data_IF_323025116935
#
_entry.id   IF_323025116935
#
_cell.length_a   1.000
_cell.length_b   1.000
_cell.length_c   1.000
_cell.angle_alpha   90.00
_cell.angle_beta   90.00
_cell.angle_gamma   90.00
#
_symmetry.space_group_name_H-M   'P 1'
#
loop_
_entity.id
_entity.type
_entity.pdbx_description
1 polymer ?
#
# COMPACT_ATOMS: atom_id res chain seq x y z
N UNK A 1 44.03 9.07 -22.97
CA UNK A 1 42.30 8.37 -22.43
C UNK A 1 41.91 9.01 -21.34
N UNK A 2 41.20 9.95 -21.65
CA UNK A 2 40.29 10.60 -19.82
C UNK A 2 40.30 9.77 -19.03
N UNK A 3 40.47 9.81 -17.95
CA UNK A 3 39.52 9.45 -17.16
C UNK A 3 38.17 8.94 -16.87
N UNK A 4 37.25 8.02 -16.94
CA UNK A 4 35.79 8.33 -17.05
C UNK A 4 35.59 9.14 -15.64
N UNK A 5 34.58 10.44 -16.28
CA UNK A 5 34.08 11.35 -15.31
C UNK A 5 33.62 10.26 -14.11
N UNK A 6 33.98 10.43 -12.61
CA UNK A 6 33.12 9.71 -11.85
C UNK A 6 31.66 10.00 -11.66
N UNK A 7 30.51 9.43 -11.54
CA UNK A 7 29.53 9.31 -11.86
C UNK A 7 29.26 9.81 -10.24
N UNK A 8 28.35 10.44 -10.20
CA UNK A 8 27.35 11.26 -9.17
C UNK A 8 26.36 10.54 -8.58
N UNK A 9 25.54 10.08 -7.29
CA UNK A 9 24.83 9.84 -6.95
C UNK A 9 23.93 10.57 -5.70
N UNK A 10 23.06 11.58 -6.67
CA UNK A 10 22.52 12.27 -5.00
C UNK A 10 21.64 12.23 -4.26
N UNK A 11 21.81 11.84 -3.10
CA UNK A 11 20.53 11.16 -2.25
C UNK A 11 20.09 11.85 -1.16
N UNK A 12 18.87 12.75 -1.02
CA UNK A 12 18.41 13.05 -0.33
C UNK A 12 17.10 12.96 0.28
N UNK A 13 17.06 13.01 2.07
CA UNK A 13 15.63 11.98 2.62
C UNK A 13 15.92 12.96 3.77
N UNK A 14 14.74 13.32 4.23
CA UNK A 14 14.64 13.60 5.48
C UNK A 14 15.07 12.90 6.21
N UNK A 15 15.70 13.91 7.69
CA UNK A 15 16.64 13.05 9.08
C UNK A 15 15.65 11.83 9.81
N UNK A 16 14.54 12.06 9.55
CA UNK A 16 13.39 10.68 9.98
C UNK A 16 13.59 9.57 9.07
N UNK A 17 13.96 9.54 7.78
CA UNK A 17 14.29 8.62 7.25
C UNK A 17 15.39 8.28 6.58
N UNK A 18 16.58 8.52 7.40
CA UNK A 18 18.29 8.62 7.67
C UNK A 18 18.80 7.12 7.50
N UNK A 19 17.66 6.37 7.96
CA UNK A 19 17.99 4.42 7.62
C UNK A 19 17.49 4.33 5.84
N UNK A 20 17.01 5.00 5.77
CA UNK A 20 17.13 5.12 3.74
C UNK A 20 18.25 5.12 3.03
N UNK A 21 19.17 6.09 3.86
CA UNK A 21 20.24 6.70 2.91
C UNK A 21 21.19 6.02 3.63
N UNK A 22 21.29 5.14 4.61
CA UNK A 22 22.44 4.23 5.24
C UNK A 22 22.37 2.91 4.08
N UNK A 23 21.07 2.74 3.77
CA UNK A 23 20.98 1.26 2.90
C UNK A 23 21.15 1.67 1.51
N UNK A 24 20.59 3.14 1.21
CA UNK A 24 21.30 2.96 -0.54
C UNK A 24 22.89 3.49 -0.21
N UNK A 25 23.76 3.81 0.30
CA UNK A 25 24.77 3.77 0.72
C UNK A 25 25.87 2.60 0.53
N UNK A 26 25.19 1.56 1.37
CA UNK A 26 25.41 0.19 1.32
C UNK A 26 25.24 -0.16 -0.12
N UNK A 27 23.92 -0.21 -0.45
CA UNK A 27 23.94 -0.62 -1.99
C UNK A 27 24.60 -0.26 -3.29
N UNK A 28 24.98 1.19 -2.81
CA UNK A 28 25.72 2.27 -3.96
C UNK A 28 27.34 1.80 -4.11
N UNK A 29 27.68 2.02 -3.09
CA UNK A 29 28.89 1.12 -2.43
C UNK A 29 29.36 -0.35 -3.15
N UNK A 30 28.49 -0.77 -3.02
CA UNK A 30 28.36 -2.48 -3.45
C UNK A 30 28.72 -2.19 -5.19
N UNK A 31 27.07 -2.02 -5.53
CA UNK A 31 26.93 -2.12 -6.62
C UNK A 31 27.53 -1.37 -7.87
N UNK A 32 28.35 -0.09 -7.06
CA UNK A 32 28.52 0.96 -7.82
C UNK A 32 29.67 1.78 -7.52
N UNK A 33 30.66 0.93 -7.50
CA UNK A 33 32.22 1.13 -6.96
C UNK A 33 33.19 2.46 -7.22
N UNK A 34 32.83 2.56 -8.74
CA UNK A 34 33.26 4.00 -9.24
C UNK A 34 32.36 5.00 -9.06
N UNK A 35 31.21 4.89 -8.26
CA UNK A 35 30.61 5.70 -8.42
C UNK A 35 30.83 6.86 -6.96
N UNK A 36 30.35 8.11 -6.26
CA UNK A 36 30.62 8.70 -5.31
C UNK A 36 28.98 9.42 -4.96
N UNK A 37 28.24 8.72 -3.93
CA UNK A 37 27.15 9.08 -2.81
C UNK A 37 27.35 10.68 -2.34
N UNK A 38 27.19 11.49 -3.09
CA UNK A 38 26.79 12.56 -2.10
C UNK A 38 25.40 13.29 -1.55
N UNK A 39 24.91 13.53 -0.43
CA UNK A 39 23.81 13.78 0.22
C UNK A 39 22.88 15.54 -0.07
N UNK A 40 23.76 16.45 -0.46
CA UNK A 40 23.96 17.55 -0.52
C UNK A 40 24.34 17.99 -2.26
N UNK A 41 23.28 18.58 -2.73
CA UNK A 41 23.38 19.18 -3.92
C UNK A 41 24.80 19.88 -3.51
N UNK A 42 25.88 19.84 -4.84
CA UNK A 42 26.99 20.52 -5.11
C UNK A 42 27.03 22.08 -6.31
N UNK A 43 26.94 23.03 -5.57
CA UNK A 43 27.14 24.38 -6.42
C UNK A 43 27.28 24.21 -7.97
N UNK A 44 26.60 24.46 -8.76
CA UNK A 44 27.00 24.24 -10.31
C UNK A 44 27.11 22.74 -10.96
N UNK A 45 26.88 21.79 -10.36
CA UNK A 45 26.83 20.41 -11.17
C UNK A 45 25.84 19.39 -10.66
N UNK A 46 25.54 19.58 -12.06
CA UNK A 46 24.30 18.32 -12.12
C UNK A 46 24.61 16.51 -11.60
N UNK A 47 24.09 16.03 -10.88
CA UNK A 47 24.26 14.76 -10.25
C UNK A 47 23.81 13.79 -11.31
N UNK A 48 24.34 12.84 -11.89
CA UNK A 48 23.96 11.72 -12.74
C UNK A 48 22.73 10.75 -12.51
N UNK A 49 22.72 10.69 -11.11
CA UNK A 49 21.25 10.16 -10.67
C UNK A 49 20.71 10.59 -9.39
N UNK A 50 19.84 10.93 -9.43
CA UNK A 50 18.91 12.06 -8.47
C UNK A 50 18.64 10.52 -7.85
N UNK A 51 18.49 10.15 -6.55
CA UNK A 51 17.87 9.27 -5.78
C UNK A 51 17.29 9.80 -4.63
N UNK A 52 16.36 10.64 -4.65
CA UNK A 52 15.61 11.90 -3.35
C UNK A 52 14.31 11.58 -2.93
N UNK A 53 14.33 12.03 -1.69
CA UNK A 53 12.69 11.74 -1.02
C UNK A 53 11.66 12.66 -2.31
N UNK A 54 10.61 12.91 -2.46
CA UNK A 54 9.51 13.31 -3.47
C UNK A 54 9.81 15.40 -3.46
N UNK A 55 9.67 15.57 -1.58
CA UNK A 55 9.49 16.99 -1.20
C UNK A 55 11.36 17.66 -1.72
N UNK A 56 12.08 16.80 -1.28
CA UNK A 56 13.44 17.16 -1.55
C UNK A 56 13.99 17.25 -3.65
N UNK A 57 13.01 16.93 -4.55
CA UNK A 57 13.27 16.38 -5.78
C UNK A 57 13.82 17.89 -6.48
N UNK A 58 14.71 17.91 -7.22
CA UNK A 58 14.80 18.96 -8.42
C UNK A 58 14.16 18.16 -9.84
N UNK A 59 12.62 18.86 -10.16
CA UNK A 59 12.58 18.49 -10.98
C UNK A 59 12.66 19.45 -12.18
N UNK A 60 13.51 20.53 -12.23
CA UNK A 60 14.61 21.07 -13.24
C UNK A 60 15.21 19.97 -14.06
N UNK A 61 15.91 18.62 -13.36
CA UNK A 61 16.68 17.87 -14.45
C UNK A 61 15.66 16.69 -14.83
N UNK A 62 14.27 16.71 -14.54
CA UNK A 62 13.59 16.17 -15.24
C UNK A 62 13.63 15.76 -16.95
N UNK A 63 13.81 17.20 -17.50
CA UNK A 63 14.08 17.74 -18.73
C UNK A 63 15.70 17.10 -19.21
N UNK A 64 16.94 16.49 -18.64
CA UNK A 64 17.70 16.38 -18.65
C UNK A 64 17.56 14.72 -18.72
N UNK A 65 17.75 14.35 -19.74
CA UNK A 65 18.11 12.87 -20.75
C UNK A 65 19.03 12.17 -20.16
N UNK A 66 20.39 12.66 -19.86
CA UNK A 66 21.43 12.41 -19.27
C UNK A 66 21.19 11.97 -17.65
N UNK A 67 20.46 12.48 -16.81
CA UNK A 67 20.18 12.39 -15.41
C UNK A 67 18.60 11.36 -15.32
N UNK A 68 19.11 10.46 -14.06
CA UNK A 68 18.55 9.04 -13.99
C UNK A 68 17.56 9.85 -12.82
N UNK A 69 16.15 9.68 -12.44
CA UNK A 69 15.53 10.07 -11.67
C UNK A 69 14.79 8.76 -10.94
N UNK A 70 14.69 9.17 -9.32
CA UNK A 70 13.63 7.97 -8.36
C UNK A 70 12.49 8.04 -8.52
N UNK A 71 12.12 8.73 -9.17
CA UNK A 71 10.43 9.39 -9.18
C UNK A 71 9.61 9.80 -10.29
N UNK A 72 8.89 9.44 -10.67
CA UNK A 72 7.75 10.03 -12.08
C UNK A 72 6.89 10.95 -11.46
N UNK A 73 6.92 11.96 -11.89
CA UNK A 73 6.72 13.35 -11.91
C UNK A 73 5.53 13.37 -11.59
N UNK A 74 4.16 12.96 -12.51
CA UNK A 74 2.62 12.81 -12.60
C UNK A 74 2.85 11.07 -12.19
N UNK A 75 1.57 10.43 -11.11
CA UNK A 75 1.68 9.54 -11.09
C UNK A 75 -0.01 9.40 -9.86
N UNK A 76 -0.39 10.04 -9.79
CA UNK A 76 -1.46 10.44 -9.40
C UNK A 76 -3.19 9.61 -8.97
N UNK A 77 -2.72 8.84 -10.55
CA UNK A 77 -3.40 7.58 -11.17
C UNK A 77 -3.23 6.21 -10.45
N UNK A 78 -2.11 6.63 -9.53
CA UNK A 78 -1.70 5.41 -8.97
C UNK A 78 -1.97 5.16 -7.61
N UNK A 79 -1.13 6.87 -6.91
CA UNK A 79 -0.59 6.84 -5.39
C UNK A 79 -2.02 7.75 -4.43
N UNK A 80 -3.01 8.14 -5.16
CA UNK A 80 -4.02 8.74 -4.76
C UNK A 80 -5.84 7.42 -4.92
N UNK A 81 -6.13 6.99 -3.78
CA UNK A 81 -7.18 6.23 -3.74
C UNK A 81 -7.99 6.63 -4.75
N UNK A 82 -8.70 7.86 -4.42
CA UNK A 82 -10.28 8.33 -5.30
C UNK A 82 -9.66 8.57 -6.49
N UNK A 83 -8.42 8.51 -7.12
CA UNK A 83 -7.78 8.87 -8.89
C UNK A 83 -7.57 7.04 -9.26
N UNK A 84 -6.93 5.99 -7.98
CA UNK A 84 -7.10 4.70 -8.46
C UNK A 84 -8.48 4.25 -9.09
N UNK A 85 -9.27 4.42 -7.92
CA UNK A 85 -10.59 4.01 -8.03
C UNK A 85 -11.04 4.01 -9.46
N UNK A 86 -11.09 5.61 -10.07
CA UNK A 86 -11.65 5.74 -10.96
C UNK A 86 -10.65 5.30 -12.47
N UNK A 87 -9.29 5.26 -11.89
CA UNK A 87 -8.33 4.46 -13.08
C UNK A 87 -8.89 3.35 -13.43
N UNK A 88 -9.11 2.41 -12.11
CA UNK A 88 -9.49 1.33 -12.52
C UNK A 88 -11.19 1.02 -13.17
N UNK A 89 -12.15 1.78 -12.69
CA UNK A 89 -13.04 2.25 -13.26
C UNK A 89 -13.21 2.38 -14.60
N UNK A 90 -12.68 3.31 -15.24
CA UNK A 90 -12.55 3.27 -16.65
C UNK A 90 -11.97 2.69 -17.24
N UNK A 91 -11.06 1.66 -16.61
CA UNK A 91 -10.12 0.44 -17.66
C UNK A 91 -10.94 -0.53 -17.92
N UNK A 92 -11.78 -0.74 -17.05
CA UNK A 92 -12.38 -1.93 -16.64
C UNK A 92 -14.28 -1.31 -17.47
N UNK A 93 -14.43 -0.44 -17.75
CA UNK A 93 -15.25 -0.24 -18.61
C UNK A 93 -15.27 -0.65 -19.96
N UNK A 94 -13.86 -0.40 -20.60
CA UNK A 94 -13.30 -0.89 -21.66
C UNK A 94 -12.58 -2.35 -21.85
N UNK A 95 -12.29 -3.37 -20.37
CA UNK A 95 -11.48 -4.10 -20.42
C UNK A 95 -12.56 -5.17 -19.88
N UNK A 96 -13.76 -4.93 -20.33
CA UNK A 96 -14.61 -5.95 -18.80
C UNK A 96 -13.99 -7.43 -18.25
N UNK A 97 -13.59 -8.15 -19.33
CA UNK A 97 -12.40 -9.76 -18.92
C UNK A 97 -11.44 -9.43 -18.12
N UNK A 98 -10.78 -8.25 -18.05
CA UNK A 98 -9.51 -8.11 -17.03
C UNK A 98 -9.79 -8.84 -15.46
N UNK A 99 -8.58 -9.92 -15.35
CA UNK A 99 -8.05 -9.87 -13.84
C UNK A 99 -8.37 -9.14 -12.89
N UNK A 100 -7.99 -7.57 -13.24
CA UNK A 100 -8.37 -6.53 -12.18
C UNK A 100 -9.96 -6.28 -11.90
N UNK A 101 -10.92 -6.77 -12.28
CA UNK A 101 -12.27 -6.62 -12.04
C UNK A 101 -12.18 -7.68 -10.53
N UNK A 102 -11.70 -8.86 -10.69
CA UNK A 102 -11.48 -9.57 -8.96
C UNK A 102 -10.52 -8.78 -8.01
N UNK A 103 -9.46 -8.14 -9.13
CA UNK A 103 -7.86 -8.23 -7.93
C UNK A 103 -8.52 -6.61 -7.24
N UNK A 104 -9.46 -5.67 -7.71
CA UNK A 104 -9.53 -4.95 -7.00
C UNK A 104 -11.24 -4.62 -6.75
N UNK A 105 -11.22 -4.50 -5.39
CA UNK A 105 -12.53 -4.08 -4.43
C UNK A 105 -13.18 -2.74 -5.05
N UNK A 106 -14.33 -3.19 -5.29
CA UNK A 106 -15.60 -1.92 -5.60
C UNK A 106 -15.35 -0.61 -4.79
N UNK A 107 -14.89 0.58 -5.21
CA UNK A 107 -14.62 1.60 -4.64
C UNK A 107 -14.88 2.76 -5.04
N UNK A 108 -15.68 3.34 -4.21
CA UNK A 108 -16.35 4.69 -4.44
C UNK A 108 -15.94 5.76 -4.26
N UNK A 109 -16.12 7.23 -4.57
CA UNK A 109 -15.47 8.59 -4.04
C UNK A 109 -16.62 9.09 -4.23
N UNK A 110 -16.56 10.02 -3.11
CA UNK A 110 -17.63 11.29 -2.95
C UNK A 110 -17.72 12.17 -1.84
N UNK A 111 -18.46 13.27 -1.89
CA UNK A 111 -18.38 14.21 -1.30
C UNK A 111 -19.25 14.32 -0.22
N UNK A 112 -19.69 14.46 0.65
CA UNK A 112 -20.68 14.25 1.79
C UNK A 112 -20.04 15.16 3.23
N UNK A 113 -20.69 16.56 3.36
CA UNK A 113 -20.55 17.04 4.80
C UNK A 113 -21.36 16.89 5.54
N UNK A 114 -23.15 16.27 5.42
CA UNK A 114 -23.53 15.84 6.59
C UNK A 114 -24.46 14.91 6.15
N UNK A 115 -25.07 13.90 6.96
CA UNK A 115 -25.52 13.33 7.18
C UNK A 115 -27.05 13.24 6.36
N UNK A 116 -28.26 13.99 6.14
CA UNK A 116 -29.26 14.19 5.08
C UNK A 116 -28.65 14.18 3.63
N UNK A 117 -27.25 14.87 3.38
CA UNK A 117 -26.86 14.42 2.02
C UNK A 117 -26.59 12.90 1.76
N UNK A 118 -27.35 11.89 2.37
CA UNK A 118 -26.61 10.38 2.27
C UNK A 118 -27.76 10.22 1.04
N UNK A 119 -28.83 10.97 1.19
CA UNK A 119 -29.80 10.38 0.85
C UNK A 119 -29.72 10.01 -0.87
N UNK A 120 -29.42 11.98 -1.62
CA UNK A 120 -29.52 11.90 -2.28
C UNK A 120 -27.87 11.43 -3.21
N UNK A 121 -26.83 11.13 -2.64
CA UNK A 121 -25.84 9.93 -2.48
C UNK A 121 -25.75 8.45 -2.96
N UNK A 122 -27.07 7.76 -2.21
CA UNK A 122 -27.34 6.59 -2.00
C UNK A 122 -27.94 6.61 -4.00
N UNK A 123 -28.91 7.31 -3.70
CA UNK A 123 -29.74 6.99 -5.28
C UNK A 123 -28.73 7.49 -6.37
N UNK A 124 -27.93 8.39 -6.46
CA UNK A 124 -26.75 8.53 -7.66
C UNK A 124 -25.34 7.93 -7.39
N UNK A 125 -24.57 8.23 -6.83
CA UNK A 125 -23.00 7.98 -6.90
C UNK A 125 -22.80 7.12 -5.95
N UNK A 126 -23.73 6.39 -5.53
CA UNK A 126 -23.79 5.15 -4.35
C UNK A 126 -24.62 4.09 -4.42
N UNK A 127 -25.27 4.61 -5.69
CA UNK A 127 -26.07 3.34 -6.08
C UNK A 127 -25.60 1.54 -5.70
N UNK A 128 -24.74 1.01 -5.88
CA UNK A 128 -24.51 -0.24 -5.94
C UNK A 128 -24.42 -0.19 -4.19
N UNK A 129 -23.70 0.43 -3.49
CA UNK A 129 -23.84 0.61 -1.92
C UNK A 129 -25.46 0.48 -1.36
N UNK A 130 -26.45 1.11 -2.11
CA UNK A 130 -27.58 1.31 -1.77
C UNK A 130 -28.15 -0.23 -2.03
N UNK A 131 -27.98 -0.42 -3.23
CA UNK A 131 -28.58 -2.14 -3.80
C UNK A 131 -27.89 -3.08 -2.81
N UNK A 132 -27.32 -3.12 -2.37
CA UNK A 132 -26.55 -3.84 -1.13
C UNK A 132 -26.85 -4.09 -0.01
N UNK A 133 -27.66 -3.00 0.57
CA UNK A 133 -28.62 -2.87 1.38
C UNK A 133 -30.13 -3.80 1.61
N UNK A 134 -30.73 -3.11 0.08
CA UNK A 134 -31.43 -3.59 -0.46
C UNK A 134 -31.57 -5.20 -0.80
N UNK A 135 -30.74 -5.78 -1.08
CA UNK A 135 -30.60 -6.95 -1.27
C UNK A 135 -30.63 -8.04 0.06
N UNK A 136 -29.90 -6.88 1.27
CA UNK A 136 -29.67 -7.87 2.73
C UNK A 136 -31.05 -7.74 3.03
N UNK A 137 -31.60 -6.87 3.10
CA UNK A 137 -33.29 -6.72 3.32
C UNK A 137 -34.29 -7.70 2.61
N UNK A 138 -33.78 -8.49 1.69
CA UNK A 138 -34.66 -9.48 0.88
C UNK A 138 -33.57 -10.96 1.09
N UNK A 139 -32.95 -10.75 2.14
CA UNK A 139 -32.61 -12.29 2.89
C UNK A 139 -31.22 -12.54 2.61
N UNK A 140 -30.77 -11.83 1.33
CA UNK A 140 -29.36 -11.89 0.92
C UNK A 140 -27.92 -11.70 2.17
N UNK A 141 -27.38 -12.46 2.00
CA UNK A 141 -25.67 -12.40 2.92
C UNK A 141 -25.44 -10.91 2.88
N UNK A 142 -25.45 -10.27 3.73
CA UNK A 142 -24.91 -8.64 4.56
C UNK A 142 -23.73 -8.28 2.93
N UNK A 143 -23.87 -7.26 2.58
CA UNK A 143 -21.83 -6.79 2.14
C UNK A 143 -21.75 -5.89 2.64
N UNK A 144 -20.33 -6.15 3.70
CA UNK A 144 -19.90 -5.43 4.20
C UNK A 144 -18.86 -4.16 3.31
N UNK A 145 -18.94 -3.15 4.29
CA UNK A 145 -18.26 -1.90 3.39
C UNK A 145 -17.29 -1.46 4.78
N UNK A 146 -16.57 -0.58 3.87
CA UNK A 146 -15.38 0.21 4.75
C UNK A 146 -15.79 1.52 4.36
N UNK A 147 -16.13 2.60 5.02
CA UNK A 147 -15.98 3.98 4.44
C UNK A 147 -14.24 4.64 5.80
N UNK A 148 -13.74 5.53 4.88
CA UNK A 148 -12.40 5.73 5.09
C UNK A 148 -12.91 7.51 4.71
N UNK A 149 -12.36 8.29 5.26
CA UNK A 149 -11.64 9.66 5.17
C UNK A 149 -10.60 10.09 4.03
N UNK A 150 -10.42 10.61 3.05
CA UNK A 150 -9.77 10.36 2.21
C UNK A 150 -8.77 11.24 2.48
N UNK A 151 -8.86 12.37 3.10
CA UNK A 151 -7.51 13.41 4.07
C UNK A 151 -6.90 13.02 5.14
N UNK A 152 -7.84 12.16 5.89
CA UNK A 152 -7.09 11.53 7.22
C UNK A 152 -6.32 10.66 7.41
N UNK A 153 -5.25 11.68 8.65
CA UNK A 153 -4.05 10.45 8.71
C UNK A 153 -4.27 9.39 9.40
N UNK A 154 -2.95 8.35 9.24
CA UNK A 154 -3.26 7.20 9.93
C UNK A 154 -4.55 6.37 10.61
N UNK A 155 -5.53 6.22 9.63
CA UNK A 155 -6.75 5.25 9.60
C UNK A 155 -7.60 5.89 10.85
N UNK A 156 -7.28 7.22 11.18
CA UNK A 156 -8.98 7.94 11.49
C UNK A 156 -9.87 8.30 10.59
N UNK A 157 -11.33 8.02 10.89
CA UNK A 157 -12.80 8.00 10.65
C UNK A 157 -12.64 7.44 9.53
N UNK A 158 -12.13 5.60 9.95
CA UNK A 158 -12.69 4.75 9.24
C UNK A 158 -13.84 3.43 10.41
N UNK A 159 -14.43 3.71 9.70
CA UNK A 159 -15.66 2.85 10.17
C UNK A 159 -16.40 1.88 9.37
N UNK A 160 -16.72 0.55 9.87
CA UNK A 160 -17.12 -0.41 9.15
C UNK A 160 -18.99 -0.36 9.00
N UNK A 161 -19.53 -1.04 8.28
CA UNK A 161 -21.13 -0.85 8.09
C UNK A 161 -21.49 -2.02 6.74
N UNK A 162 -23.11 -2.15 7.22
CA UNK A 162 -23.48 -3.24 6.37
C UNK A 162 -24.84 -2.81 5.96
N UNK A 163 -25.44 -1.80 6.21
CA UNK A 163 -26.85 -1.31 6.19
C UNK A 163 -26.75 0.40 6.48
N UNK A 164 -27.89 0.85 5.81
CA UNK A 164 -28.17 2.51 5.69
C UNK A 164 -28.11 2.75 6.85
N UNK A 165 -28.44 2.51 7.97
CA UNK A 165 -28.75 3.29 9.94
C UNK A 165 -27.74 3.07 9.98
N UNK A 166 -26.74 2.02 9.85
CA UNK A 166 -25.43 1.76 10.25
C UNK A 166 -24.68 3.18 9.40
N UNK A 167 -24.57 3.36 8.42
CA UNK A 167 -23.74 4.58 7.60
C UNK A 167 -24.24 5.71 8.03
N UNK A 168 -25.98 5.98 8.17
CA UNK A 168 -26.40 7.13 8.50
C UNK A 168 -25.38 7.64 9.95
N UNK A 169 -25.67 6.53 10.96
CA UNK A 169 -25.71 7.34 12.22
C UNK A 169 -23.89 7.13 12.10
N UNK A 170 -23.20 7.04 11.33
CA UNK A 170 -21.65 7.22 11.33
C UNK A 170 -21.20 8.72 10.68
N UNK A 171 -22.24 9.29 9.49
CA UNK A 171 -22.48 10.28 9.17
C UNK A 171 -23.12 11.02 10.73
N UNK A 172 -24.02 10.63 11.42
CA UNK A 172 -24.23 11.88 12.33
C UNK A 172 -23.14 11.96 13.56
N UNK A 173 -22.93 10.65 13.92
CA UNK A 173 -21.63 10.69 14.61
C UNK A 173 -20.20 12.04 14.45
N UNK A 174 -20.70 11.82 13.34
CA UNK A 174 -19.08 12.83 12.58
C UNK A 174 -19.28 14.39 12.23
N UNK A 175 -20.49 14.44 12.81
CA UNK A 175 -21.26 16.09 12.27
C UNK A 175 -20.76 16.20 13.71
N UNK A 176 -20.54 18.30 13.72
CA UNK A 176 -20.58 19.19 15.13
C UNK A 176 -21.70 18.56 15.80
N UNK A 177 -21.39 18.79 17.05
CA UNK A 177 -22.41 18.41 17.82
C UNK A 177 -23.20 20.52 18.10
N UNK A 178 -24.10 20.39 17.84
CA UNK A 178 -24.64 22.37 17.73
C UNK A 178 -24.54 22.67 18.76
N UNK A 179 -23.99 24.04 18.96
CA UNK A 179 -23.67 25.01 19.50
C UNK A 179 -25.02 25.20 21.11
N UNK A 180 -26.18 24.43 20.62
CA UNK A 180 -27.30 24.41 21.60
C UNK A 180 -27.22 23.74 23.27
N UNK A 181 -26.44 22.05 22.75
CA UNK A 181 -26.02 21.67 23.66
C UNK A 181 -24.45 21.62 25.13
N UNK A 182 -24.25 22.84 24.59
CA UNK A 182 -22.62 23.30 25.64
C UNK A 182 -23.28 23.33 27.33
N UNK A 183 -24.65 23.21 27.57
CA UNK A 183 -24.87 23.45 29.07
C UNK A 183 -25.13 22.27 30.37
N UNK A 184 -24.20 21.15 30.27
CA UNK A 184 -24.22 19.76 31.03
C UNK A 184 -22.70 19.25 31.40
N UNK A 185 -21.74 19.81 31.08
CA UNK A 185 -20.37 19.32 31.35
C UNK A 185 -19.83 20.42 32.89
N UNK A 186 -20.54 19.59 33.71
CA UNK A 186 -20.24 20.26 35.12
C UNK A 186 -18.38 19.89 35.06
N UNK A 187 -17.64 20.28 35.49
CA UNK A 187 -16.55 20.08 35.53
C UNK A 187 -16.06 18.97 36.53
N UNK A 188 -16.15 17.95 36.48
CA UNK A 188 -15.31 17.23 37.23
C UNK A 188 -13.87 16.83 37.57
N UNK A 189 -13.10 18.20 37.63
CA UNK A 189 -11.84 18.09 37.99
C UNK A 189 -11.63 16.68 39.64
N UNK A 190 -11.45 16.07 39.48
CA UNK A 190 -11.68 14.49 40.41
C UNK A 190 -11.14 13.21 40.22
N UNK A 191 -9.90 13.07 40.15
CA UNK A 191 -9.56 11.52 40.30
C UNK A 191 -8.68 11.19 39.32
N UNK A 192 -7.85 10.82 39.42
CA UNK A 192 -6.89 9.64 38.51
C UNK A 192 -7.26 8.18 38.81
N UNK A 193 -7.75 8.26 38.11
CA UNK A 193 -8.73 6.53 38.37
C UNK A 193 -10.03 6.14 36.72
N UNK A 194 -9.06 6.31 36.08
CA UNK A 194 -9.99 6.15 34.60
C UNK A 194 -10.01 4.27 34.62
N UNK A 195 -11.31 3.39 34.59
CA UNK A 195 -11.30 2.09 34.93
C UNK A 195 -10.24 1.93 33.18
N UNK A 196 -9.86 0.82 32.84
CA UNK A 196 -9.23 0.31 31.52
C UNK A 196 -10.61 0.76 30.58
N UNK A 197 -10.21 1.56 29.38
CA UNK A 197 -10.87 1.39 28.73
C UNK A 197 -11.13 1.00 27.76
N UNK A 198 -12.23 -0.08 27.13
CA UNK A 198 -12.27 -0.80 26.28
C UNK A 198 -11.51 -0.11 24.82
N UNK A 199 -10.46 -1.33 24.14
CA UNK A 199 -10.44 -1.23 22.98
C UNK A 199 -11.33 -0.67 22.30
N UNK A 200 -12.74 -1.10 21.97
CA UNK A 200 -13.65 -0.43 21.39
C UNK A 200 -13.84 1.08 21.29
N UNK A 201 -13.60 1.60 22.44
CA UNK A 201 -13.77 2.96 22.54
C UNK A 201 -12.72 4.02 21.96
N UNK A 202 -11.23 3.04 22.39
CA UNK A 202 -10.14 3.38 21.57
C UNK A 202 -9.81 3.70 20.28
N UNK A 203 -10.69 2.36 19.45
CA UNK A 203 -10.66 2.50 18.15
C UNK A 203 -11.60 3.15 17.79
N UNK A 204 -12.95 3.49 18.14
CA UNK A 204 -13.87 4.00 17.67
C UNK A 204 -14.01 5.80 17.90
N UNK A 205 -14.45 5.80 19.27
CA UNK A 205 -14.38 7.53 19.96
C UNK A 205 -12.86 8.40 19.61
N UNK A 206 -11.87 7.90 19.84
CA UNK A 206 -10.61 8.51 20.09
C UNK A 206 -10.23 8.70 18.46
N UNK A 207 -11.02 7.88 17.27
CA UNK A 207 -10.77 8.03 16.07
C UNK A 207 -11.64 8.31 15.41
N UNK A 208 -12.84 9.53 16.13
CA UNK A 208 -13.59 10.60 15.37
C UNK A 208 -13.16 11.72 14.47
N UNK A 209 -13.54 12.07 13.33
CA UNK A 209 -13.28 13.07 12.70
C UNK A 209 -14.53 14.00 12.09
N UNK A 210 -14.22 14.83 11.93
CA UNK A 210 -14.92 16.40 11.56
C UNK A 210 -15.85 15.70 9.95
N UNK A 211 -16.99 15.44 9.45
CA UNK A 211 -17.49 15.46 8.04
C UNK A 211 -17.49 16.71 7.21
N UNK A 212 -17.36 18.05 8.20
CA UNK A 212 -17.20 19.10 7.29
C UNK A 212 -16.39 19.52 6.91
N UNK A 213 -15.26 19.02 7.94
CA UNK A 213 -13.58 19.80 7.40
C UNK A 213 -13.03 18.37 6.49
N UNK A 214 -13.26 17.51 6.19
CA UNK A 214 -12.65 16.35 6.04
C UNK A 214 -13.35 16.27 4.37
N UNK A 215 -14.78 16.35 4.19
CA UNK A 215 -15.74 16.06 3.16
C UNK A 215 -15.38 15.32 2.11
N UNK A 216 -14.38 15.13 1.44
CA UNK A 216 -14.18 13.98 0.77
C UNK A 216 -14.13 12.64 1.56
N UNK A 217 -14.82 11.26 1.30
CA UNK A 217 -14.81 9.71 1.58
C UNK A 217 -14.72 8.71 0.61
N UNK A 218 -14.14 7.40 0.86
CA UNK A 218 -13.79 6.35 0.05
C UNK A 218 -14.96 5.45 0.52
N UNK A 219 -15.54 5.13 0.08
CA UNK A 219 -16.46 3.73 0.30
C UNK A 219 -15.75 2.54 -0.37
N UNK A 220 -15.64 1.47 -0.14
CA UNK A 220 -14.64 0.48 -0.13
C UNK A 220 -15.00 -1.00 -0.03
N UNK A 221 -15.43 -2.17 -0.60
CA UNK A 221 -15.93 -3.53 -0.74
C UNK A 221 -14.80 -3.86 0.89
N UNK A 222 -15.73 -4.36 1.63
CA UNK A 222 -15.03 -5.12 2.85
C UNK A 222 -14.63 -6.35 2.21
N UNK A 223 -13.35 -6.59 2.44
CA UNK A 223 -12.90 -8.43 2.32
C UNK A 223 -13.09 -8.84 3.79
N UNK A 224 -14.93 -9.70 3.98
CA UNK A 224 -15.06 -9.64 4.99
C UNK A 224 -14.54 -11.74 5.45
N UNK A 225 -14.04 -12.27 4.38
CA UNK A 225 -13.34 -13.61 4.68
C UNK A 225 -11.81 -14.05 4.45
N UNK A 226 -10.70 -13.12 5.42
CA UNK A 226 -9.38 -12.19 4.87
C UNK A 226 -8.75 -14.77 4.90
N UNK A 227 -7.16 -14.76 4.49
CA UNK A 227 -6.61 -15.74 4.93
C UNK A 227 -6.54 -15.26 6.21
N UNK A 228 -6.62 -16.27 6.93
CA UNK A 228 -6.00 -16.11 8.28
C UNK A 228 -4.79 -17.04 8.81
N UNK A 229 -4.02 -15.99 9.82
CA UNK A 229 -2.86 -17.26 9.87
C UNK A 229 -1.72 -16.61 11.52
N UNK A 230 -1.29 -17.49 11.79
CA UNK A 230 -0.46 -16.85 13.19
C UNK A 230 0.40 -16.33 13.04
N UNK A 231 0.99 -15.62 13.05
CA UNK A 231 2.20 -14.25 13.02
C UNK A 231 3.12 -15.08 13.90
N UNK A 232 2.79 -15.79 14.78
CA UNK A 232 4.40 -16.25 15.85
C UNK A 232 4.78 -17.73 15.60
N UNK A 233 6.01 -17.58 15.58
CA UNK A 233 6.73 -18.60 14.73
C UNK A 233 6.41 -20.27 14.93
N UNK A 234 6.06 -19.90 16.61
CA UNK A 234 5.87 -21.57 17.41
C UNK A 234 4.41 -22.02 17.32
N UNK A 235 3.75 -20.99 17.06
CA UNK A 235 2.30 -21.28 17.23
C UNK A 235 1.15 -21.20 15.87
N UNK A 236 0.24 -21.91 15.63
CA UNK A 236 -0.79 -21.61 14.66
C UNK A 236 -2.33 -21.55 15.68
N UNK A 237 -2.48 -20.96 16.58
CA UNK A 237 -3.64 -20.77 17.19
C UNK A 237 -4.53 -19.34 16.97
N UNK A 238 -3.63 -18.69 16.69
CA UNK A 238 -4.73 -16.97 16.85
C UNK A 238 -4.59 -17.07 15.18
N UNK A 239 -5.54 -16.87 14.91
CA UNK A 239 -5.74 -16.59 13.14
C UNK A 239 -5.90 -15.37 13.29
N UNK A 240 -4.81 -14.59 12.65
CA UNK A 240 -4.87 -13.20 12.52
C UNK A 240 -5.15 -12.24 11.11
N UNK A 241 -5.75 -11.58 11.12
CA UNK A 241 -5.93 -10.79 9.59
C UNK A 241 -4.57 -10.32 9.17
N UNK A 242 -4.12 -10.43 7.44
CA UNK A 242 -3.23 -9.09 8.02
C UNK A 242 -2.87 -9.20 5.83
N UNK A 243 -2.26 -7.99 5.87
CA UNK A 243 -1.82 -7.37 4.30
C UNK A 243 -0.65 -7.93 3.97
N UNK A 244 -0.77 -8.07 2.62
CA UNK A 244 0.72 -8.24 1.45
C UNK A 244 1.16 -6.30 1.66
N UNK A 245 2.49 -6.11 2.01
CA UNK A 245 3.07 -5.28 1.24
C UNK A 245 4.16 -5.62 0.01
N UNK A 246 3.71 -5.59 -1.31
CA UNK A 246 4.64 -6.06 -2.20
C UNK A 246 5.15 -4.52 -2.84
N UNK A 247 6.84 -4.68 -2.90
CA UNK A 247 7.73 -3.76 -3.83
C UNK A 247 7.54 -3.87 -4.91
N UNK A 248 7.21 -2.72 -5.90
CA UNK A 248 7.31 -2.42 -7.36
C UNK A 248 7.86 -1.60 -7.50
N UNK A 249 8.81 -1.92 -8.98
CA UNK A 249 9.81 -1.24 -9.54
C UNK A 249 9.24 -0.54 -10.89
N UNK A 250 8.90 0.57 -11.08
CA UNK A 250 8.67 0.37 -12.84
C UNK A 250 9.65 1.49 -13.05
N UNK A 251 10.32 1.52 -14.79
CA UNK A 251 11.37 1.60 -14.97
C UNK A 251 10.99 2.23 -16.25
N UNK A 252 11.35 3.60 -16.79
CA UNK A 252 11.91 4.26 -18.04
C UNK A 252 10.46 4.00 -18.33
N UNK A 253 10.74 4.17 -20.15
CA UNK A 253 8.91 4.02 -21.08
C UNK A 253 7.77 2.47 -20.44
N UNK A 254 7.82 2.23 -19.32
CA UNK A 254 7.35 1.41 -18.41
C UNK A 254 7.81 -0.17 -18.54
N UNK A 255 8.34 -0.46 -17.77
CA UNK A 255 8.65 -1.71 -17.74
C UNK A 255 8.31 -2.00 -15.89
N UNK A 256 7.73 -2.73 -15.63
CA UNK A 256 7.40 -3.17 -14.43
C UNK A 256 8.02 -4.56 -13.69
N UNK A 257 8.51 -4.62 -12.87
CA UNK A 257 8.48 -5.47 -11.81
C UNK A 257 8.12 -5.61 -9.90
N UNK A 258 8.05 -6.62 -10.26
CA UNK A 258 7.43 -6.98 -8.44
C UNK A 258 8.71 -7.57 -7.86
N UNK A 259 8.87 -7.36 -6.81
CA UNK A 259 10.26 -7.86 -5.73
C UNK A 259 9.64 -9.07 -4.79
N UNK A 260 10.58 -9.46 -4.62
CA UNK A 260 10.06 -10.89 -4.23
C UNK A 260 11.57 -11.34 -2.67
N UNK A 261 11.07 -11.35 -1.52
CA UNK A 261 9.94 -11.91 -0.62
C UNK A 261 8.85 -10.96 -0.23
N UNK A 262 7.35 -11.31 -0.15
CA UNK A 262 6.61 -10.44 0.08
C UNK A 262 6.36 -10.50 1.47
N UNK A 263 6.11 -8.71 2.30
CA UNK A 263 5.65 -8.86 3.41
C UNK A 263 4.57 -9.16 3.70
N UNK A 264 4.51 -9.83 4.95
CA UNK A 264 3.00 -10.02 5.57
C UNK A 264 3.01 -8.99 6.59
N UNK A 265 2.28 -8.13 7.30
CA UNK A 265 1.88 -7.20 7.76
C UNK A 265 0.68 -7.59 8.48
N UNK A 266 0.81 -7.81 9.65
CA UNK A 266 -0.41 -8.69 10.69
C UNK A 266 -1.04 -7.28 11.06
N UNK A 267 -2.87 -7.85 11.84
CA UNK A 267 -3.12 -6.86 12.47
C UNK A 267 -2.43 -7.66 14.18
N UNK A 268 -3.11 -6.47 15.10
CA UNK A 268 -2.94 -6.48 16.49
C UNK A 268 -3.60 -7.51 17.23
N UNK A 269 -4.55 -8.00 16.89
CA UNK A 269 -6.00 -9.19 17.29
C UNK A 269 -6.00 -9.53 16.49
N UNK A 270 -6.38 -10.86 16.86
CA UNK A 270 -7.16 -12.18 16.26
C UNK A 270 -8.21 -12.10 15.29
N UNK A 271 -8.37 -12.04 14.05
CA UNK A 271 -9.84 -12.08 13.81
C UNK A 271 -11.00 -12.06 13.67
N UNK A 272 -12.19 -11.30 13.82
CA UNK A 272 -13.26 -11.75 14.26
C UNK A 272 -14.11 -11.36 12.82
N UNK A 273 -15.19 -11.92 12.81
CA UNK A 273 -16.23 -11.03 11.75
C UNK A 273 -16.76 -10.35 11.97
N UNK A 274 -16.73 -9.36 11.18
CA UNK A 274 -17.66 -7.90 11.39
C UNK A 274 -19.23 -8.25 11.90
N UNK A 275 -19.70 -9.43 11.09
CA UNK A 275 -21.07 -9.72 12.10
C UNK A 275 -21.47 -10.59 13.27
N UNK A 276 -20.00 -11.09 13.86
CA UNK A 276 -20.28 -11.70 14.84
C UNK A 276 -20.16 -10.36 16.15
N UNK A 277 -19.24 -9.42 15.81
CA UNK A 277 -18.87 -8.03 16.71
C UNK A 277 -19.95 -7.07 16.16
N UNK A 278 -21.11 -6.85 15.46
CA UNK A 278 -22.35 -6.29 15.48
C UNK A 278 -22.95 -5.95 16.81
N UNK A 279 -22.44 -5.38 17.53
CA UNK A 279 -23.47 -5.14 18.94
C UNK A 279 -24.63 -3.94 18.17
N UNK A 280 -25.95 -4.04 19.02
CA UNK A 280 -26.74 -3.37 18.29
C UNK A 280 -26.35 -1.76 18.91
N UNK A 281 -24.72 -1.64 19.35
CA UNK A 281 -24.94 0.14 19.88
C UNK A 281 -23.97 0.83 18.81
N UNK A 282 -23.47 0.27 17.33
CA UNK A 282 -22.63 0.29 16.17
C UNK A 282 -21.13 0.26 16.76
N UNK A 283 -20.94 -0.07 17.77
CA UNK A 283 -19.33 0.71 17.72
C UNK A 283 -18.41 -1.27 17.68
N UNK A 284 -17.39 -0.91 16.85
CA UNK A 284 -17.07 -1.82 16.30
C UNK A 284 -15.22 -1.94 16.68
N UNK A 285 -14.60 -2.88 17.39
CA UNK A 285 -13.41 -3.21 17.49
C UNK A 285 -12.38 -3.27 15.89
N UNK A 286 -11.93 -2.03 15.11
CA UNK A 286 -11.42 -1.90 14.27
C UNK A 286 -10.12 -2.68 14.64
N UNK A 287 -9.38 -3.04 15.54
CA UNK A 287 -8.13 -3.56 15.88
C UNK A 287 -8.10 -4.88 15.02
N UNK A 288 -8.77 -5.81 15.18
CA UNK A 288 -8.83 -7.38 14.64
C UNK A 288 -8.84 -6.88 13.10
N UNK A 289 -9.39 -5.60 12.14
CA UNK A 289 -9.74 -5.43 10.96
C UNK A 289 -8.58 -4.74 9.95
N UNK A 290 -7.80 -3.56 11.01
CA UNK A 290 -7.02 -2.72 10.41
C UNK A 290 -5.50 -3.18 10.99
N UNK A 291 -4.69 -3.70 9.91
CA UNK A 291 -3.39 -4.04 9.50
C UNK A 291 -2.29 -3.10 9.18
N UNK A 292 -2.95 -1.63 9.15
CA UNK A 292 -1.84 -1.03 9.45
C UNK A 292 -0.79 -0.12 10.35
N UNK A 293 0.12 -0.12 10.57
CA UNK A 293 1.03 0.25 12.00
C UNK A 293 0.93 1.57 12.34
N UNK A 294 0.75 2.18 11.50
CA UNK A 294 0.89 3.48 11.71
C UNK A 294 -0.44 3.84 13.01
N UNK A 295 -1.94 3.24 12.90
CA UNK A 295 -2.84 3.52 13.75
C UNK A 295 -2.52 2.85 15.04
N UNK A 296 -2.14 1.12 14.75
CA UNK A 296 -2.09 0.24 16.63
C UNK A 296 -0.51 1.10 16.76
N UNK A 297 0.56 1.80 16.61
CA UNK A 297 1.51 2.56 17.19
C UNK A 297 1.04 4.18 17.83
N UNK A 298 -0.06 4.24 17.29
CA UNK A 298 -0.37 6.04 17.68
C UNK A 298 -1.58 5.40 18.78
N UNK A 299 -2.25 4.16 18.78
CA UNK A 299 -3.42 4.43 19.52
C UNK A 299 -2.82 3.75 20.95
N UNK A 300 -1.85 2.48 20.62
CA UNK A 300 -1.39 1.74 21.85
C UNK A 300 -0.08 2.04 22.39
N UNK A 301 0.80 2.70 21.97
CA UNK A 301 1.82 3.56 22.30
C UNK A 301 3.00 2.94 22.49
N UNK A 302 3.49 2.39 23.75
CA UNK A 302 4.23 1.67 24.46
C UNK A 302 3.96 0.25 24.48
N UNK A 303 2.26 0.14 24.58
CA UNK A 303 1.71 -1.25 24.32
C UNK A 303 1.44 -2.03 23.01
N UNK A 304 2.06 -1.07 22.14
CA UNK A 304 1.89 -1.47 20.74
C UNK A 304 2.33 -2.70 20.53
N UNK A 305 1.92 -3.94 20.13
CA UNK A 305 2.96 -5.12 20.06
C UNK A 305 3.80 -5.48 19.06
N UNK A 306 4.85 -5.71 19.21
CA UNK A 306 6.03 -5.46 18.29
C UNK A 306 5.26 -5.83 17.31
N UNK A 307 5.73 -5.41 15.87
CA UNK A 307 4.71 -5.09 14.56
C UNK A 307 5.17 -6.66 14.27
N UNK A 308 4.39 -7.22 13.98
CA UNK A 308 4.37 -8.66 13.25
C UNK A 308 4.66 -8.87 11.91
N UNK A 309 5.69 -8.63 11.42
CA UNK A 309 6.26 -8.97 9.97
C UNK A 309 7.13 -9.96 9.54
N UNK A 310 6.29 -10.55 8.68
CA UNK A 310 7.09 -12.37 8.17
C UNK A 310 7.01 -11.79 6.75
N UNK A 311 7.69 -12.61 5.81
CA UNK A 311 7.62 -13.24 4.76
C UNK A 311 6.89 -14.10 4.58
N UNK A 312 5.98 -13.88 3.39
CA UNK A 312 4.87 -15.06 2.89
C UNK A 312 5.50 -16.12 2.63
N UNK A 313 6.79 -15.86 1.74
CA UNK A 313 7.58 -17.08 1.49
C UNK A 313 8.15 -17.71 2.91
N UNK A 314 8.37 -17.30 3.98
CA UNK A 314 8.80 -17.90 4.73
C UNK A 314 7.49 -18.65 6.04
N UNK A 315 6.29 -18.09 5.55
CA UNK A 315 5.59 -18.62 6.02
C UNK A 315 4.61 -20.01 5.34
N UNK A 316 5.33 -20.56 4.51
CA UNK A 316 4.83 -22.26 4.05
C UNK A 316 4.42 -22.95 4.56
N UNK A 317 5.11 -23.31 5.97
CA UNK A 317 5.02 -24.34 6.67
C UNK A 317 3.26 -23.85 7.67
N UNK A 318 3.22 -22.76 7.94
CA UNK A 318 1.92 -22.19 8.59
C UNK A 318 0.58 -22.92 8.18
N UNK A 319 -0.07 -23.25 9.09
CA UNK A 319 -1.42 -23.80 9.46
C UNK A 319 -2.58 -22.52 9.04
N UNK A 320 -3.06 -22.96 7.97
CA UNK A 320 -4.71 -22.02 7.59
C UNK A 320 -5.49 -21.69 8.53
N UNK A 321 -6.12 -20.68 9.26
CA UNK A 321 -6.77 -21.26 10.79
C UNK A 321 -8.61 -20.56 10.28
N UNK A 322 -8.97 -20.59 9.07
CA UNK A 322 -10.22 -20.35 8.53
C UNK A 322 -10.61 -20.62 7.04
N UNK A 323 -11.88 -20.34 7.26
CA UNK A 323 -11.99 -20.71 5.53
C UNK A 323 -12.32 -21.96 4.79
N UNK A 324 -12.44 -22.29 3.83
CA UNK A 324 -13.11 -23.29 2.92
C UNK A 324 -11.09 -24.52 3.43
N UNK A 325 -10.06 -24.12 3.56
CA UNK A 325 -8.87 -24.58 3.81
C UNK A 325 -8.17 -24.31 5.18
N UNK A 326 -9.55 -24.51 5.98
CA UNK A 326 -8.61 -24.45 7.47
C UNK A 326 -7.92 -26.18 8.06
N UNK A 327 -7.40 -25.75 8.66
CA UNK A 327 -6.15 -27.29 9.23
C UNK A 327 -5.52 -27.46 7.89
N UNK A 328 -5.23 -27.07 6.55
CA UNK A 328 -4.19 -27.21 5.61
C UNK A 328 -2.86 -26.23 6.14
N UNK A 329 -1.68 -26.46 5.29
CA UNK A 329 -0.58 -25.96 5.16
C UNK A 329 -0.66 -24.82 4.12
N UNK A 330 -0.17 -23.52 4.04
CA UNK A 330 0.00 -22.56 3.46
C UNK A 330 0.32 -23.19 2.34
N UNK A 331 1.87 -23.78 2.30
CA UNK A 331 2.30 -24.63 1.40
C UNK A 331 2.98 -23.59 0.06
N UNK A 332 3.90 -24.53 -0.53
CA UNK A 332 4.29 -23.73 -2.13
C UNK A 332 3.51 -23.24 -2.72
N UNK A 333 2.58 -23.96 -3.26
CA UNK A 333 1.79 -24.19 -4.32
C UNK A 333 0.22 -22.39 -4.16
N UNK A 334 -0.31 -22.75 -2.97
CA UNK A 334 -0.98 -21.60 -2.40
C UNK A 334 -0.26 -20.02 -2.54
N UNK A 335 1.14 -20.24 -1.84
CA UNK A 335 1.92 -18.99 -2.26
C UNK A 335 1.98 -18.54 -3.83
N UNK A 336 2.21 -19.82 -4.69
CA UNK A 336 2.52 -19.45 -6.00
C UNK A 336 1.32 -18.74 -6.50
N UNK A 337 0.22 -19.19 -6.15
CA UNK A 337 -1.12 -18.89 -6.77
C UNK A 337 -1.65 -17.50 -6.42
N UNK A 338 -0.81 -17.12 -5.03
CA UNK A 338 -1.13 -15.75 -4.56
C UNK A 338 -0.52 -14.51 -5.25
N UNK A 339 1.25 -15.47 -5.85
CA UNK A 339 2.13 -14.23 -6.34
C UNK A 339 1.84 -14.16 -7.94
N UNK A 340 0.97 -15.33 -8.48
CA UNK A 340 0.39 -15.22 -9.55
C UNK A 340 -0.86 -14.33 -9.86
N UNK A 341 -1.69 -14.08 -8.78
CA UNK A 341 -2.72 -13.02 -8.86
C UNK A 341 -2.12 -11.26 -8.46
N UNK A 342 -0.80 -11.72 -7.28
CA UNK A 342 -0.54 -10.08 -7.92
C UNK A 342 0.37 -9.49 -9.10
N UNK A 343 0.96 -10.74 -8.99
CA UNK A 343 1.50 -10.17 -10.89
C UNK A 343 0.34 -9.97 -12.05
N UNK A 344 -0.38 -10.14 -12.13
CA UNK A 344 -1.77 -9.74 -12.76
C UNK A 344 -2.57 -8.60 -12.45
N UNK A 345 -2.57 -8.29 -11.06
CA UNK A 345 -3.30 -7.49 -10.54
C UNK A 345 -2.02 -5.83 -10.76
N UNK A 346 -0.64 -6.34 -10.94
CA UNK A 346 0.10 -5.43 -10.73
C UNK A 346 0.00 -5.08 -12.14
N UNK A 347 -0.12 -5.68 -13.15
CA UNK A 347 0.16 -5.88 -14.79
C UNK A 347 -0.75 -4.89 -15.19
N UNK A 348 -1.77 -5.37 -14.79
CA UNK A 348 -3.45 -4.85 -15.61
C UNK A 348 -3.36 -3.22 -14.70
N UNK A 349 -3.42 -2.98 -13.07
CA UNK A 349 -3.07 -1.56 -12.52
C UNK A 349 -2.32 -0.50 -13.46
N UNK A 350 -1.08 -1.06 -13.36
CA UNK A 350 -0.41 -0.08 -14.51
C UNK A 350 -0.40 -0.04 -15.93
N UNK A 351 -1.06 -0.95 -16.52
CA UNK A 351 -1.74 -0.48 -18.01
C UNK A 351 -3.09 0.22 -17.48
N UNK A 352 -3.57 0.32 -16.54
CA UNK A 352 -5.16 1.02 -16.46
C UNK A 352 -4.45 2.85 -16.17
N UNK A 353 -3.12 2.84 -15.61
CA UNK A 353 -2.65 3.95 -15.13
C UNK A 353 -1.81 5.01 -16.26
N UNK A 354 -1.55 3.87 -17.38
CA UNK A 354 -1.02 4.50 -18.83
C UNK A 354 -1.95 4.73 -19.61
N UNK A 355 -3.55 4.28 -18.82
CA UNK A 355 -4.67 4.37 -20.30
C UNK A 355 -5.45 5.87 -19.37
N UNK A 356 -4.90 6.38 -18.40
CA UNK A 356 -5.53 7.53 -17.50
C UNK A 356 -4.73 8.89 -18.31
N UNK A 357 -3.59 8.93 -18.88
CA UNK A 357 -3.12 10.01 -19.78
C UNK A 357 -2.55 11.11 -19.00
N UNK A 358 -3.22 11.98 -18.22
CA UNK A 358 -3.06 13.54 -17.64
C UNK A 358 -2.76 12.65 -16.33
N UNK A 359 -3.31 11.76 -15.64
CA UNK A 359 -3.04 11.39 -14.28
C UNK A 359 -1.54 10.03 -13.87
N UNK A 360 -0.71 10.29 -14.83
CA UNK A 360 0.13 8.90 -14.61
C UNK A 360 1.04 9.55 -16.38
N UNK A 361 2.21 9.58 -16.07
CA UNK A 361 2.87 9.62 -17.05
C UNK A 361 4.72 9.13 -16.56
N UNK A 362 4.46 8.05 -17.55
CA UNK A 362 5.90 7.64 -17.37
C UNK A 362 7.23 8.32 -17.89
N UNK A 363 8.60 8.69 -17.82
CA UNK A 363 9.53 9.09 -17.90
C UNK A 363 10.52 8.63 -18.42
N UNK A 364 11.37 7.99 -19.54
CA UNK A 364 12.31 7.58 -20.07
C UNK A 364 13.94 7.04 -19.34
N UNK A 365 13.58 7.90 -18.57
CA UNK A 365 15.25 8.77 -17.67
C UNK A 365 14.64 9.03 -15.94
N UNK A 366 13.60 8.00 -16.15
CA UNK A 366 12.74 7.79 -14.56
C UNK A 366 12.70 6.77 -14.12
N UNK A 367 12.83 6.10 -12.90
CA UNK A 367 12.43 5.17 -12.15
C UNK A 367 11.70 5.22 -11.17
N UNK A 368 10.92 3.95 -10.32
CA UNK A 368 9.85 4.47 -8.99
C UNK A 368 9.88 3.13 -8.41
N UNK A 369 9.96 3.18 -7.00
CA UNK A 369 9.75 2.32 -6.43
C UNK A 369 8.51 2.21 -5.57
N UNK A 370 7.03 1.58 -5.86
CA UNK A 370 6.02 1.83 -5.00
C UNK A 370 6.05 0.35 -3.98
N UNK A 371 4.97 1.08 -2.92
CA UNK A 371 4.84 -0.27 -2.08
C UNK A 371 2.94 -0.16 -2.52
N UNK A 372 2.97 -1.79 -2.59
CA UNK A 372 1.52 -1.99 -3.43
C UNK A 372 1.40 -2.80 -2.08
N UNK A 373 -0.05 -2.28 -1.71
CA UNK A 373 -0.88 -3.26 -0.77
C UNK A 373 -1.92 -4.13 -0.83
N UNK A 374 -1.60 -5.65 -0.96
CA UNK A 374 -2.83 -6.15 -1.06
C UNK A 374 -3.26 -6.98 0.25
N UNK A 375 -4.87 -7.23 -0.25
CA UNK A 375 -5.11 -8.43 0.89
C UNK A 375 -5.43 -9.93 -0.09
N UNK A 376 -5.52 -10.76 1.10
CA UNK A 376 -5.99 -12.31 0.71
C UNK A 376 -6.89 -12.73 1.28
N UNK A 377 -7.83 -13.34 0.10
CA UNK A 377 -8.62 -13.97 0.59
C UNK A 377 -8.55 -15.42 1.18
N UNK A 378 -10.01 -16.30 1.70
CA UNK A 378 -9.60 -17.60 1.94
C UNK A 378 -9.50 -18.16 0.82
N UNK A 379 -10.18 -18.04 -0.28
CA UNK A 379 -9.67 -18.92 -1.42
C UNK A 379 -8.22 -18.06 -2.38
N UNK A 380 -7.96 -17.83 -1.63
CA UNK A 380 -6.32 -17.51 -1.77
C UNK A 380 -6.54 -15.99 -3.17
N UNK A 381 -6.94 -15.56 -3.54
CA UNK A 381 -7.75 -14.51 -4.25
C UNK A 381 -7.07 -13.07 -3.67
N UNK A 382 -6.39 -12.15 -4.52
CA UNK A 382 -5.27 -10.95 -3.89
C UNK A 382 -6.39 -10.03 -4.62
N UNK A 383 -6.31 -8.84 -3.25
CA UNK A 383 -7.29 -7.52 -3.59
C UNK A 383 -6.41 -6.48 -3.38
N UNK A 384 -6.06 -5.65 -4.45
CA UNK A 384 -5.47 -4.47 -4.17
C UNK A 384 -6.44 -3.52 -3.26
N UNK A 385 -5.51 -3.16 -2.04
CA UNK A 385 -5.98 -1.54 -1.24
C UNK A 385 -5.79 -0.60 -1.86
N UNK A 386 -4.38 -0.43 -2.50
CA UNK A 386 -3.88 0.61 -2.47
C UNK A 386 -2.31 0.50 -2.99
N UNK A 387 -1.59 1.63 -3.67
CA UNK A 387 -0.86 1.97 -4.11
C UNK A 387 0.21 3.15 -3.54
N UNK A 388 1.51 2.77 -2.85
CA UNK A 388 1.85 4.05 -2.16
C UNK A 388 3.50 4.42 -2.79
N UNK A 389 3.50 5.44 -3.45
CA UNK A 389 4.61 6.08 -3.68
C UNK A 389 5.43 6.41 -2.23
N UNK A 390 6.98 6.52 -2.47
CA UNK A 390 8.01 6.85 -1.19
C UNK A 390 7.42 6.10 -0.07
N UNK A 391 7.45 4.86 -0.39
CA UNK A 391 6.47 3.47 0.58
C UNK A 391 7.79 3.94 1.69
N UNK A 392 6.83 3.52 2.97
CA UNK A 392 7.51 3.48 4.01
C UNK A 392 8.43 2.22 4.77
N UNK A 393 9.78 2.26 4.49
CA UNK A 393 10.76 1.03 4.03
C UNK A 393 11.02 0.59 5.84
N UNK A 394 10.44 1.29 6.63
CA UNK A 394 10.91 1.29 8.17
C UNK A 394 10.21 -0.09 8.77
N UNK A 395 8.40 -0.12 7.92
CA UNK A 395 7.37 -0.90 8.72
C UNK A 395 8.38 -2.51 8.58
N UNK A 396 8.99 -2.59 7.81
CA UNK A 396 9.66 -3.85 7.29
C UNK A 396 10.07 -4.50 8.92
N UNK A 397 10.70 -3.60 9.66
CA UNK A 397 11.67 -4.23 11.09
C UNK A 397 12.92 -4.27 10.59
N UNK A 398 13.89 -4.06 11.41
CA UNK A 398 15.26 -4.18 11.62
C UNK A 398 15.70 -5.79 11.68
N UNK A 399 14.32 -6.82 11.60
CA UNK A 399 14.84 -8.39 11.69
C UNK A 399 15.12 -8.96 9.73
N UNK A 400 14.51 -7.71 9.06
CA UNK A 400 13.66 -7.96 7.57
C UNK A 400 14.99 -6.58 6.53
N UNK A 401 15.30 -5.83 7.63
CA UNK A 401 15.84 -4.89 7.02
C UNK A 401 16.82 -5.79 5.62
N UNK A 402 17.22 -6.57 5.38
CA UNK A 402 17.79 -7.59 4.47
C UNK A 402 17.18 -7.33 3.37
N UNK A 403 15.55 -7.37 3.17
CA UNK A 403 14.49 -7.64 2.17
C UNK A 403 15.20 -6.06 1.52
N UNK A 404 15.13 -4.75 2.41
CA UNK A 404 15.24 -3.30 1.54
C UNK A 404 16.41 -3.28 1.12
N UNK A 405 17.83 -4.31 1.64
CA UNK A 405 19.13 -4.10 1.03
C UNK A 405 19.24 -4.73 -0.49
N UNK A 406 18.18 -5.76 0.05
CA UNK A 406 18.36 -6.38 -1.75
C UNK A 406 17.32 -5.74 -2.64
N UNK A 407 16.40 -5.34 -2.08
CA UNK A 407 15.09 -4.34 -3.04
C UNK A 407 15.99 -2.93 -3.48
N UNK A 408 16.69 -2.70 -2.99
CA UNK A 408 17.64 -1.27 -3.75
C UNK A 408 18.74 -1.94 -4.65
N UNK A 409 19.49 -3.11 -4.28
CA UNK A 409 20.47 -3.84 -4.86
C UNK A 409 19.82 -3.99 -6.06
N UNK A 410 18.87 -5.30 -6.21
CA UNK A 410 18.04 -5.19 -7.32
C UNK A 410 17.72 -4.14 -8.09
N UNK A 411 17.00 -2.97 -7.85
CA UNK A 411 16.68 -1.30 -8.48
C UNK A 411 18.31 -0.96 -9.04
N UNK A 412 18.84 -1.15 -8.72
CA UNK A 412 20.10 -0.72 -9.08
C UNK A 412 20.22 -1.33 -10.60
N UNK A 413 20.21 -2.72 -10.44
CA UNK A 413 20.63 -3.81 -11.40
C UNK A 413 19.58 -3.21 -12.84
N UNK A 414 18.61 -3.35 -12.48
CA UNK A 414 17.38 -3.26 -13.68
C UNK A 414 17.42 -1.66 -14.17
N UNK A 415 17.28 -0.88 -13.47
CA UNK A 415 17.01 0.47 -13.66
C UNK A 415 18.37 1.19 -13.90
N UNK A 416 19.12 1.40 -12.58
CA UNK A 416 20.30 2.32 -12.90
C UNK A 416 21.70 1.95 -13.96
N UNK A 417 22.03 0.78 -13.70
CA UNK A 417 23.28 0.08 -14.45
C UNK A 417 22.74 -0.40 -15.84
N UNK A 418 21.54 -0.72 -16.68
CA UNK A 418 21.00 -0.27 -17.80
C UNK A 418 20.98 0.90 -18.61
N UNK A 419 20.54 1.99 -17.79
CA UNK A 419 20.56 3.33 -17.86
C UNK A 419 21.25 4.16 -18.62
N UNK A 420 22.51 3.57 -17.66
CA UNK A 420 24.24 4.39 -18.09
C UNK A 420 24.54 3.55 -18.79
N UNK A 421 24.56 2.16 -19.27
CA UNK A 421 25.01 1.28 -20.09
C UNK A 421 24.85 1.77 -21.77
N UNK A 422 23.87 2.53 -21.45
CA UNK A 422 22.70 2.52 -23.19
C UNK A 422 23.46 3.97 -23.51
N UNK A 423 23.66 5.20 -22.38
CA UNK A 423 24.31 6.00 -22.41
C UNK A 423 25.85 6.41 -23.08
N UNK A 424 26.77 5.07 -22.60
CA UNK A 424 28.04 5.09 -22.63
C UNK A 424 28.15 4.44 -24.14
N UNK A 425 27.07 3.81 -24.92
CA UNK A 425 27.06 3.61 -26.07
C UNK A 425 27.42 1.73 -26.18
N UNK A 426 27.18 1.24 -24.87
CA UNK A 426 27.25 0.32 -24.36
C UNK A 426 26.24 -0.54 -25.52
N UNK A 427 26.34 -1.84 -25.67
CA UNK A 427 25.39 -2.48 -26.58
C UNK A 427 24.35 -3.15 -25.11
N UNK A 428 23.05 -3.13 -25.30
CA UNK A 428 22.21 -3.25 -24.56
C UNK A 428 22.07 -4.74 -24.07
N UNK A 429 22.83 -5.22 -22.90
CA UNK A 429 22.13 -6.95 -23.12
C UNK A 429 21.10 -7.00 -23.25
N UNK A 430 20.63 -7.96 -24.59
CA UNK A 430 19.01 -8.06 -24.89
C UNK A 430 18.77 -9.16 -23.37
N UNK A 431 17.46 -8.73 -23.14
CA UNK A 431 17.33 -9.36 -21.56
C UNK A 431 17.38 -10.45 -21.27
N UNK A 432 18.11 -10.10 -20.16
CA UNK A 432 18.82 -11.39 -19.23
C UNK A 432 17.75 -12.13 -18.35
N UNK A 433 16.58 -13.09 -19.23
CA UNK A 433 16.29 -13.85 -18.84
C UNK A 433 17.04 -14.83 -18.61
N UNK A 434 18.20 -15.45 -18.92
CA UNK A 434 19.35 -16.61 -18.20
C UNK A 434 20.13 -15.94 -17.16
N UNK A 435 20.65 -15.16 -16.85
CA UNK A 435 21.48 -14.59 -15.93
C UNK A 435 21.60 -13.65 -14.55
N UNK A 436 20.08 -12.96 -14.75
CA UNK A 436 19.74 -12.68 -13.55
C UNK A 436 19.10 -13.50 -12.19
N UNK A 437 19.07 -14.78 -12.94
CA UNK A 437 18.95 -16.06 -11.90
C UNK A 437 19.62 -16.75 -11.31
N UNK A 438 20.71 -16.21 -11.33
CA UNK A 438 21.90 -16.98 -10.71
C UNK A 438 23.04 -16.37 -9.33
N UNK A 439 22.73 -15.20 -9.78
CA UNK A 439 23.82 -14.13 -8.88
C UNK A 439 23.10 -14.02 -7.16
N UNK A 440 22.23 -14.16 -7.05
CA UNK A 440 21.39 -13.59 -6.40
C UNK A 440 20.95 -15.13 -5.02
N UNK A 441 21.45 -15.96 -5.07
CA UNK A 441 21.60 -17.06 -4.64
C UNK A 441 22.49 -17.13 -3.10
N UNK A 442 22.94 -16.16 -3.31
CA UNK A 442 24.33 -15.79 -2.11
C UNK A 442 23.68 -15.19 -1.19
N UNK A 443 22.51 -14.20 -0.69
CA UNK A 443 21.52 -14.10 0.49
C UNK A 443 21.37 -14.99 0.71
N UNK A 444 21.36 -15.29 1.95
CA UNK A 444 20.90 -15.94 3.57
C UNK A 444 19.16 -15.59 3.87
N UNK A 445 18.69 -14.88 2.52
CA UNK A 445 17.01 -14.63 2.68
C UNK A 445 16.56 -15.66 2.26
N UNK A 446 15.79 -16.98 2.72
CA UNK A 446 15.71 -17.87 2.52
C UNK A 446 14.69 -18.01 0.67
N UNK A 447 14.93 -18.82 -0.17
CA UNK A 447 14.44 -18.88 -1.21
C UNK A 447 14.29 -18.56 -2.13
N UNK A 448 15.13 -18.16 -2.79
CA UNK A 448 15.45 -16.76 -4.00
C UNK A 448 14.08 -16.73 -4.76
N UNK A 449 14.00 -15.47 -5.07
CA UNK A 449 13.66 -14.84 -6.43
C UNK A 449 13.54 -13.22 -6.27
N UNK A 450 14.46 -12.41 -6.76
CA UNK A 450 14.85 -11.40 -7.19
C UNK A 450 13.24 -9.84 -7.44
N UNK A 451 13.43 -9.07 -8.25
CA UNK A 451 12.74 -8.67 -9.46
C UNK A 451 11.95 -9.65 -10.54
N UNK A 452 11.12 -9.88 -10.34
CA UNK A 452 10.16 -10.30 -12.01
C UNK A 452 9.84 -9.51 -12.34
N UNK A 453 9.74 -9.59 -13.88
CA UNK A 453 9.27 -8.43 -14.68
C UNK A 453 7.55 -8.83 -14.77
N UNK A 454 6.53 -8.05 -14.65
CA UNK A 454 5.65 -8.24 -14.91
C UNK A 454 4.75 -7.92 -16.20
N UNK A 455 5.37 -6.26 -16.29
CA UNK A 455 4.79 -5.62 -17.77
C UNK A 455 5.68 -4.90 -18.60
N UNK A 456 5.64 -4.75 -19.59
CA UNK A 456 6.41 -3.97 -20.75
C UNK A 456 5.59 -3.46 -21.59
N UNK A 457 6.20 -2.04 -21.99
CA UNK A 457 5.45 -1.75 -22.57
C UNK A 457 6.91 -0.66 -22.94
N UNK A 458 6.59 0.26 -24.26
CA UNK A 458 7.19 0.69 -24.43
C UNK A 458 6.45 2.17 -24.69
N UNK A 459 6.67 3.46 -24.10
CA UNK A 459 5.81 4.76 -23.45
C UNK A 459 7.05 5.76 -24.40
N UNK A 460 7.17 6.21 -25.18
CA UNK A 460 7.97 7.53 -25.79
C UNK A 460 7.48 8.79 -25.02
N UNK A 461 8.09 9.81 -24.53
CA UNK A 461 7.35 11.11 -24.34
C UNK A 461 6.52 11.18 -25.17
N UNK A 462 5.12 11.95 -24.91
CA UNK A 462 4.37 12.71 -25.76
C UNK A 462 4.80 13.86 -25.69
N UNK A 463 5.66 14.61 -27.01
CA UNK A 463 6.26 15.54 -27.16
C UNK A 463 7.61 16.37 -26.25
#
# INVERSE_FOLDING_TARGET
MASPAQRTALVQYPASQSYVVDSLRTAVARQLPDWTLVTSPADGTKPDLQWSDYDEFDWDLAMDDRTLLNSFAIRKALIRKSNLAHTIALYLSKNPDSPLRRAAPKTFHFSCSFADELDELLMDDLYEVDQSFAAADQGEEPKWWILKAALADKGNGIRLFNSRETLEGIFEEFEPESDDEEDEEEDDEGADDRPEQSRAAMFGADTRVDATQLREWVIQEYVASPLLLDPSPSSDSHGTKFHLRVYVVAVGGLTVYVHHPFLALFASSPYTSPSDTANESGEFDLSAHLTNTCLQTSVLGEQAPAISVATLQGMADKVILGGPHEGEKLGEERIAKIEEGVREAVGEVFKAAVGAGSSFQALPNAFEIFGVDFLVDSSFQVSLLEINACPDFGQTGAELQSVIDHLFSCTIDVAVKPFFARQDGGAPTPGGDADLVDTFERLDVGGSKGLKEVLRMQISRAW
#
